data_IF_700260828933
#
_entry.id   IF_700260828933
#
_cell.length_a   1.000
_cell.length_b   1.000
_cell.length_c   1.000
_cell.angle_alpha   90.00
_cell.angle_beta   90.00
_cell.angle_gamma   90.00
#
_symmetry.space_group_name_H-M   'P 1'
#
loop_
_entity.id
_entity.type
_entity.pdbx_description
1 polymer ?
#
# COMPACT_ATOMS: atom_id res chain seq x y z
N UNK A 1 2.92 12.06 11.94
CA UNK A 1 2.56 10.88 10.95
C UNK A 1 3.14 9.45 11.14
N UNK A 2 2.54 8.68 10.45
CA UNK A 2 2.59 7.68 10.99
C UNK A 2 3.69 6.70 10.28
N UNK A 3 4.79 6.40 10.41
CA UNK A 3 5.49 5.46 10.29
C UNK A 3 5.33 4.21 9.34
N UNK A 4 5.67 4.22 8.10
CA UNK A 4 5.31 2.60 7.64
C UNK A 4 6.82 1.65 7.77
N UNK A 5 6.24 0.66 7.40
CA UNK A 5 7.59 -0.03 7.46
C UNK A 5 7.65 -1.60 6.87
N UNK A 6 8.37 -2.49 6.40
CA UNK A 6 8.40 -3.48 5.78
C UNK A 6 7.88 -4.44 6.70
N UNK A 7 6.91 -5.43 6.20
CA UNK A 7 5.76 -6.05 6.81
C UNK A 7 4.41 -5.58 7.27
N UNK A 8 4.40 -4.50 7.57
CA UNK A 8 3.04 -3.74 7.71
C UNK A 8 2.39 -4.27 6.56
N UNK A 9 0.40 -4.23 7.00
CA UNK A 9 -0.15 -4.74 5.97
C UNK A 9 -1.43 -3.06 5.84
N UNK A 10 -1.48 -3.01 4.70
CA UNK A 10 -2.39 -1.86 4.29
C UNK A 10 -3.63 -2.42 3.52
N UNK A 11 -4.40 -1.10 3.64
CA UNK A 11 -6.03 -1.78 3.39
C UNK A 11 -6.69 -0.21 2.25
N UNK A 12 -6.52 -0.60 0.92
CA UNK A 12 -6.91 0.86 -0.03
C UNK A 12 -8.31 0.53 0.61
N UNK A 13 -8.97 2.16 0.52
CA UNK A 13 -9.90 2.65 1.39
C UNK A 13 -10.48 3.78 0.21
N UNK A 14 -9.84 3.88 -0.69
CA UNK A 14 -9.98 4.70 -1.82
C UNK A 14 -10.23 4.11 -3.24
N UNK A 15 -10.85 4.28 -4.20
CA UNK A 15 -10.58 3.75 -5.65
C UNK A 15 -9.20 4.43 -6.71
N UNK A 16 -8.32 4.05 -6.52
CA UNK A 16 -6.80 4.37 -6.78
C UNK A 16 -6.51 4.72 -8.30
N UNK A 17 -7.09 3.26 -8.84
CA UNK A 17 -6.88 3.52 -10.67
C UNK A 17 -8.27 2.43 -11.09
N UNK A 18 -9.24 1.84 -10.01
CA UNK A 18 -9.85 0.89 -11.15
C UNK A 18 -9.62 -0.22 -10.55
N UNK A 19 -8.15 -0.94 -10.34
CA UNK A 19 -7.72 -1.83 -11.10
C UNK A 19 -7.56 -2.99 -9.47
N UNK A 20 -8.33 -2.45 -8.55
CA UNK A 20 -8.32 -3.47 -7.25
C UNK A 20 -10.05 -2.77 -6.52
N UNK A 21 -10.46 -3.70 -5.75
CA UNK A 21 -11.54 -3.07 -5.08
C UNK A 21 -11.23 -2.52 -3.99
N UNK A 22 -11.98 -1.62 -3.44
CA UNK A 22 -11.65 -0.81 -2.23
C UNK A 22 -11.99 -2.12 -1.21
N UNK A 23 -11.00 -2.17 0.02
CA UNK A 23 -11.01 -2.75 1.06
C UNK A 23 -9.97 -4.06 0.25
N UNK A 24 -9.38 -3.84 -0.10
CA UNK A 24 -8.42 -4.19 -0.83
C UNK A 24 -7.14 -4.44 0.20
N UNK A 25 -6.12 -5.89 0.76
CA UNK A 25 -5.41 -5.44 1.69
C UNK A 25 -3.83 -6.00 0.96
N UNK A 26 -2.77 -5.57 1.19
CA UNK A 26 -1.14 -5.72 0.64
C UNK A 26 -0.93 -5.54 1.86
N UNK A 27 0.73 -6.01 1.84
CA UNK A 27 1.72 -6.25 2.67
C UNK A 27 2.96 -5.40 2.23
N UNK A 28 3.37 -4.28 2.71
CA UNK A 28 4.42 -3.67 2.42
C UNK A 28 5.67 -4.30 1.97
N UNK A 29 6.43 -4.85 0.86
CA UNK A 29 7.96 -5.67 0.80
C UNK A 29 8.51 -4.86 0.81
N UNK A 30 9.00 -3.59 0.69
CA UNK A 30 9.94 -3.32 0.25
C UNK A 30 9.67 -1.61 0.50
N UNK A 31 10.88 -0.90 0.74
CA UNK A 31 10.98 0.72 0.81
C UNK A 31 12.41 0.99 0.45
N UNK A 32 12.31 1.98 -0.72
CA UNK A 32 13.83 2.41 -1.39
C UNK A 32 14.16 3.37 -1.01
N UNK A 33 14.92 4.04 -1.31
CA UNK A 33 15.51 5.21 -1.00
C UNK A 33 14.80 7.00 -1.59
N UNK A 34 13.95 6.19 -2.25
CA UNK A 34 13.30 7.38 -2.96
C UNK A 34 11.74 7.59 -2.47
N UNK A 35 11.46 6.75 -1.48
CA UNK A 35 10.34 6.78 -0.81
C UNK A 35 9.09 6.09 -1.60
N UNK A 36 9.77 5.21 -2.64
CA UNK A 36 9.01 4.25 -3.48
C UNK A 36 8.57 2.83 -2.68
N UNK A 37 7.45 3.14 -2.70
CA UNK A 37 6.58 1.76 -1.38
C UNK A 37 6.15 0.31 -2.19
N UNK A 38 6.40 -0.78 -2.00
CA UNK A 38 6.35 -1.54 -3.09
C UNK A 38 5.50 -2.57 -1.69
N UNK A 39 4.39 -3.12 -2.66
CA UNK A 39 3.56 -3.99 -1.77
C UNK A 39 3.03 -5.28 -2.86
N UNK A 40 2.92 -6.35 -1.84
CA UNK A 40 2.52 -7.69 -2.48
C UNK A 40 0.54 -7.58 -1.95
N UNK A 41 -0.27 -7.98 -3.04
CA UNK A 41 -1.79 -7.41 -2.89
C UNK A 41 -2.08 -8.95 -2.36
N UNK A 42 -2.54 -9.42 -1.09
CA UNK A 42 -3.26 -10.54 -0.61
C UNK A 42 -3.58 -11.54 -1.56
N UNK A 43 -4.11 -10.76 -2.48
CA UNK A 43 -5.38 -11.51 -3.65
C UNK A 43 -4.24 -12.06 -5.18
N UNK A 44 -2.98 -11.24 -4.93
CA UNK A 44 -1.87 -11.77 -6.11
C UNK A 44 -1.47 -10.66 -6.32
N UNK A 45 0.02 -10.13 -7.12
CA UNK A 45 -0.22 -9.16 -7.73
C UNK A 45 0.96 -7.96 -6.69
N UNK A 46 1.74 -7.30 -7.62
CA UNK A 46 2.16 -6.13 -6.70
C UNK A 46 2.00 -5.13 -7.42
N UNK A 47 2.57 -4.05 -6.32
CA UNK A 47 2.11 -2.83 -6.43
C UNK A 47 3.15 -1.97 -5.88
N UNK A 48 3.06 -0.60 -6.87
CA UNK A 48 4.42 0.49 -6.14
C UNK A 48 3.26 1.59 -6.00
N UNK A 49 3.96 2.35 -4.57
CA UNK A 49 3.41 3.44 -4.92
C UNK A 49 4.54 4.30 -3.92
N UNK A 50 3.87 6.03 -4.16
CA UNK A 50 4.86 6.96 -3.27
C UNK A 50 4.07 6.91 -2.19
N UNK A 51 4.70 7.53 -1.05
CA UNK A 51 4.46 7.40 0.05
C UNK A 51 2.96 8.86 0.12
N UNK A 52 2.98 9.39 -0.43
CA UNK A 52 1.95 10.57 -0.61
C UNK A 52 0.51 9.29 -0.90
N UNK A 53 0.99 8.79 -2.52
CA UNK A 53 -0.39 7.72 -2.48
C UNK A 53 -0.47 6.87 -1.63
N UNK A 54 0.29 6.29 -0.96
CA UNK A 54 -0.02 5.43 0.54
C UNK A 54 -0.53 6.03 0.91
N UNK A 55 -0.54 7.26 1.54
CA UNK A 55 -1.15 7.65 2.48
C UNK A 55 -2.70 7.81 2.36
N UNK A 56 -2.45 8.92 0.92
CA UNK A 56 -3.71 8.84 1.17
C UNK A 56 -5.12 8.05 0.29
N UNK A 57 -4.69 6.86 -0.02
CA UNK A 57 -5.43 5.92 -0.63
C UNK A 57 -5.56 4.76 -0.09
N UNK A 58 -4.77 4.27 1.26
CA UNK A 58 -4.57 3.29 2.23
C UNK A 58 -4.89 3.68 3.33
N UNK A 59 -5.09 2.54 4.78
CA UNK A 59 -5.12 3.35 5.93
C UNK A 59 -4.27 1.62 6.39
N UNK A 60 -3.34 2.29 7.49
CA UNK A 60 -3.02 0.89 8.24
C UNK A 60 -4.08 -0.23 8.58
N UNK A 61 -3.20 -1.46 8.26
CA UNK A 61 -4.13 -2.29 8.73
C UNK A 61 -3.59 -3.23 9.89
N UNK A 62 -4.12 -3.01 10.98
CA UNK A 62 -3.44 -3.49 12.43
C UNK A 62 -3.04 -4.87 12.18
#
# INVERSE_FOLDING_TARGET
MEKIAVGMTVKLIKDFDGSRPIGSTATIVYIDDFDQIFVDWSAGGQGRFSEEQLFKNFELAA
#
